data_IF_127076263337
#
_entry.id   IF_127076263337
#
_cell.length_a   1.000
_cell.length_b   1.000
_cell.length_c   1.000
_cell.angle_alpha   90.00
_cell.angle_beta   90.00
_cell.angle_gamma   90.00
#
_symmetry.space_group_name_H-M   'P 1'
#
loop_
_entity.id
_entity.type
_entity.pdbx_description
1 polymer ?
#
# COMPACT_ATOMS: atom_id res chain seq x y z
N UNK A 1 -17.87 5.55 -2.37
CA UNK A 1 -16.54 6.22 -2.32
C UNK A 1 -16.90 6.58 -3.73
N UNK A 2 -16.68 7.65 -3.92
CA UNK A 2 -16.04 8.62 -5.19
C UNK A 2 -15.08 8.25 -5.70
N UNK A 3 -15.30 8.23 -7.14
CA UNK A 3 -14.30 8.05 -8.46
C UNK A 3 -12.93 8.35 -8.22
N UNK A 4 -13.38 9.77 -7.66
CA UNK A 4 -11.83 10.49 -7.36
C UNK A 4 -11.21 10.05 -6.21
N UNK A 5 -12.17 9.49 -4.83
CA UNK A 5 -11.47 8.71 -4.02
C UNK A 5 -11.08 7.44 -4.56
N UNK A 6 -11.33 7.08 -4.95
CA UNK A 6 -10.79 5.55 -5.25
C UNK A 6 -9.41 5.69 -6.29
N UNK A 7 -9.22 6.77 -7.07
CA UNK A 7 -8.04 6.55 -8.07
C UNK A 7 -7.08 7.00 -6.70
N UNK A 8 -7.52 7.83 -5.94
CA UNK A 8 -6.36 9.18 -4.90
C UNK A 8 -5.85 7.53 -3.96
N UNK A 9 -6.79 6.30 -4.04
CA UNK A 9 -6.54 5.15 -2.96
C UNK A 9 -5.55 4.67 -3.81
N UNK A 10 -5.97 4.12 -4.92
CA UNK A 10 -4.86 3.30 -5.63
C UNK A 10 -3.45 3.93 -5.88
N UNK A 11 -3.61 5.07 -6.21
CA UNK A 11 -2.68 5.82 -6.80
C UNK A 11 -2.03 5.83 -5.26
N UNK A 12 -2.28 6.61 -4.57
CA UNK A 12 -1.95 6.19 -2.94
C UNK A 12 -0.47 4.80 -2.37
N UNK A 13 -1.37 3.50 -2.93
CA UNK A 13 -0.96 2.72 -2.93
C UNK A 13 0.23 2.52 -3.85
N UNK A 14 0.07 2.83 -4.94
CA UNK A 14 1.19 2.20 -5.98
C UNK A 14 2.55 3.31 -5.61
N UNK A 15 1.98 4.80 -5.52
CA UNK A 15 3.04 5.38 -4.52
C UNK A 15 4.02 5.34 -3.60
N UNK A 16 3.49 3.82 -2.64
CA UNK A 16 3.96 3.80 -1.79
C UNK A 16 5.24 2.00 -1.95
N UNK A 17 4.06 1.25 -2.66
CA UNK A 17 4.95 -0.17 -3.39
C UNK A 17 5.45 0.34 -4.32
N UNK A 18 5.41 0.62 -5.33
CA UNK A 18 6.42 0.64 -6.68
C UNK A 18 8.10 0.74 -6.12
N UNK A 19 7.90 2.64 -5.06
CA UNK A 19 9.81 2.82 -4.90
C UNK A 19 10.06 1.53 -3.51
N UNK A 20 9.15 1.42 -3.06
CA UNK A 20 9.45 -0.44 -2.06
C UNK A 20 9.92 -0.85 -2.53
N UNK A 21 8.99 -1.74 -3.83
CA UNK A 21 9.92 -2.63 -4.79
C UNK A 21 11.01 -2.34 -5.36
N UNK A 22 11.33 -1.21 -5.86
CA UNK A 22 12.33 -0.82 -6.40
C UNK A 22 13.51 -0.56 -5.98
N UNK A 23 13.61 0.04 -4.42
CA UNK A 23 14.27 0.15 -3.71
C UNK A 23 15.29 -1.33 -3.17
N UNK A 24 13.69 -2.29 -3.16
CA UNK A 24 14.83 -3.78 -2.36
C UNK A 24 15.22 -4.37 -3.79
N UNK A 25 14.72 -4.33 -4.85
CA UNK A 25 15.28 -4.69 -6.07
C UNK A 25 16.77 -4.75 -6.12
N UNK A 26 17.13 -2.67 -5.82
CA UNK A 26 18.33 -2.47 -6.04
C UNK A 26 19.33 -2.36 -4.80
N UNK A 27 18.77 -2.82 -3.14
CA UNK A 27 19.37 -3.21 -2.43
C UNK A 27 19.92 -4.97 -2.34
N UNK A 28 18.69 -6.02 -3.28
CA UNK A 28 19.79 -7.41 -3.55
C UNK A 28 20.46 -6.95 -4.44
N UNK A 29 20.24 -6.13 -5.30
CA UNK A 29 21.57 -6.27 -7.22
C UNK A 29 22.73 -5.86 -5.99
N UNK A 30 22.73 -4.88 -5.38
CA UNK A 30 23.86 -4.06 -4.11
C UNK A 30 24.70 -5.25 -3.51
N UNK A 31 23.64 -5.87 -2.60
CA UNK A 31 24.38 -7.19 -1.55
C UNK A 31 25.13 -8.29 -2.62
N UNK A 32 25.02 -7.84 -3.84
CA UNK A 32 25.52 -9.53 -4.78
C UNK A 32 25.32 -10.44 -4.06
N UNK A 33 24.29 -10.42 -4.23
CA UNK A 33 23.65 -11.70 -3.19
C UNK A 33 22.78 -12.59 -4.92
N UNK A 34 23.99 -13.77 -4.77
CA UNK A 34 23.68 -14.67 -5.95
C UNK A 34 22.27 -15.74 -5.77
N UNK A 35 21.08 -15.05 -4.86
CA UNK A 35 19.51 -16.05 -4.73
C UNK A 35 19.58 -16.42 -5.89
N UNK A 36 18.63 -17.49 -5.81
CA UNK A 36 17.51 -18.45 -6.79
C UNK A 36 16.43 -17.08 -6.74
N UNK A 37 15.91 -16.90 -7.64
CA UNK A 37 14.70 -16.35 -7.99
C UNK A 37 13.49 -16.29 -7.24
N UNK A 38 13.51 -17.27 -6.63
CA UNK A 38 12.29 -17.58 -5.71
C UNK A 38 12.69 -17.18 -4.44
N UNK A 39 13.78 -17.16 -3.93
CA UNK A 39 14.32 -16.77 -2.57
C UNK A 39 14.10 -15.57 -2.53
N UNK A 40 14.44 -14.38 -3.61
CA UNK A 40 14.73 -12.92 -3.59
C UNK A 40 12.82 -12.61 -3.62
N UNK A 41 12.37 -13.25 -4.80
CA UNK A 41 10.62 -13.25 -4.76
C UNK A 41 10.38 -13.53 -3.10
N UNK A 42 10.40 -14.20 -2.48
CA UNK A 42 9.77 -14.61 -1.41
C UNK A 42 10.18 -13.22 0.02
N UNK A 43 11.75 -13.02 -0.38
CA UNK A 43 12.25 -11.95 0.62
C UNK A 43 11.31 -10.62 0.26
N UNK A 44 11.35 -10.40 -0.91
CA UNK A 44 10.99 -9.40 -1.51
C UNK A 44 8.91 -9.37 -1.25
N UNK A 45 8.56 -10.07 -1.61
CA UNK A 45 7.13 -10.21 -0.74
C UNK A 45 6.81 -9.95 0.79
N UNK A 46 7.32 -11.10 1.36
CA UNK A 46 7.60 -10.66 2.72
C UNK A 46 8.30 -9.58 3.64
N UNK A 47 8.70 -8.87 3.03
CA UNK A 47 8.93 -6.91 3.50
C UNK A 47 7.99 -6.54 3.13
N UNK A 48 7.36 -6.01 1.34
CA UNK A 48 6.39 -5.90 0.58
C UNK A 48 5.00 -6.09 1.17
N UNK A 49 4.78 -6.48 1.88
CA UNK A 49 3.24 -7.70 1.96
C UNK A 49 3.06 -6.41 3.55
N UNK A 50 3.90 -6.79 4.58
CA UNK A 50 3.91 -6.17 5.75
C UNK A 50 3.71 -4.33 5.53
N UNK A 51 4.47 -4.43 5.09
CA UNK A 51 5.09 -2.39 4.55
C UNK A 51 3.45 -2.09 3.80
N UNK A 52 3.02 -2.70 2.76
CA UNK A 52 1.45 -2.42 2.55
C UNK A 52 0.52 -2.21 3.60
N UNK A 53 0.28 -3.37 4.17
CA UNK A 53 -0.54 -3.80 5.24
C UNK A 53 -0.45 -2.84 6.31
N UNK A 54 0.33 -2.64 7.30
CA UNK A 54 0.71 -1.97 8.30
C UNK A 54 1.38 0.01 7.60
N UNK A 55 1.89 0.03 7.01
CA UNK A 55 2.42 1.36 6.41
C UNK A 55 1.48 1.71 5.76
N UNK A 56 1.19 1.64 4.27
CA UNK A 56 0.74 2.24 3.06
C UNK A 56 -0.75 2.56 3.45
N UNK A 57 -1.62 1.29 3.62
CA UNK A 57 -2.82 1.22 4.13
C UNK A 57 -3.30 2.16 4.83
N UNK A 58 -2.73 2.13 5.85
CA UNK A 58 -2.95 3.32 7.27
C UNK A 58 -2.59 5.26 6.87
N UNK A 59 -1.61 4.89 6.33
CA UNK A 59 -0.87 6.57 5.90
C UNK A 59 -2.05 7.05 5.03
N UNK A 60 -2.42 6.09 3.54
CA UNK A 60 -3.72 6.23 3.57
C UNK A 60 -5.18 6.79 3.69
N UNK A 61 -5.10 6.37 4.33
CA UNK A 61 -6.10 6.26 5.25
C UNK A 61 -6.29 7.55 6.07
N UNK A 62 -5.38 7.88 6.60
CA UNK A 62 -5.06 9.17 7.35
C UNK A 62 -5.27 10.44 6.05
N UNK A 63 -4.55 10.41 5.24
CA UNK A 63 -4.78 11.43 3.96
C UNK A 63 -5.76 11.67 3.96
N UNK A 64 -6.72 10.45 3.44
CA UNK A 64 -8.22 10.41 3.17
C UNK A 64 -8.72 11.35 3.93
N UNK A 65 -9.21 11.02 5.52
CA UNK A 65 -9.46 11.67 6.45
C UNK A 65 -9.30 12.91 6.84
N UNK A 66 -8.17 13.36 6.70
CA UNK A 66 -7.75 14.56 6.89
C UNK A 66 -8.54 15.63 5.32
N UNK A 67 -8.03 15.12 3.89
CA UNK A 67 -9.16 15.81 2.61
C UNK A 67 -10.83 15.62 3.32
N UNK A 68 -10.79 14.52 3.97
CA UNK A 68 -12.71 14.55 4.22
C UNK A 68 -12.99 15.48 5.34
N UNK A 69 -12.48 15.67 6.49
CA UNK A 69 -12.73 16.36 7.64
C UNK A 69 -13.02 15.76 8.53
N UNK A 70 -13.19 13.86 8.35
CA UNK A 70 -14.45 12.63 8.60
C UNK A 70 -13.22 11.87 9.77
N UNK A 71 -13.80 11.32 10.56
CA UNK A 71 -13.38 10.19 11.13
C UNK A 71 -12.76 8.99 10.43
N UNK A 72 -11.61 8.32 10.59
CA UNK A 72 -11.26 6.95 9.86
C UNK A 72 -12.43 5.74 10.33
N UNK A 73 -13.43 6.23 11.44
CA UNK A 73 -14.68 5.56 11.62
C UNK A 73 -15.63 5.12 10.56
N UNK A 74 -15.99 6.98 10.20
CA UNK A 74 -16.87 6.79 9.11
C UNK A 74 -16.62 6.90 7.83
N UNK A 75 -15.26 6.77 7.46
CA UNK A 75 -14.99 6.04 6.22
C UNK A 75 -14.75 4.74 6.02
N UNK A 76 -14.57 3.92 7.32
CA UNK A 76 -15.00 2.43 7.59
C UNK A 76 -16.20 1.74 7.54
N UNK A 77 -17.50 2.86 7.75
CA UNK A 77 -18.72 2.42 7.75
C UNK A 77 -19.25 2.95 6.35
N UNK A 78 -19.00 3.34 6.08
CA UNK A 78 -19.35 4.10 4.35
C UNK A 78 -18.31 3.14 3.35
N UNK A 79 -17.74 2.60 3.38
CA UNK A 79 -17.05 1.58 2.63
C UNK A 79 -17.72 0.32 3.32
N UNK A 80 -17.99 -0.13 3.97
CA UNK A 80 -19.06 -1.33 4.61
C UNK A 80 -20.88 -1.02 4.05
N UNK A 81 -21.05 0.03 4.00
CA UNK A 81 -22.59 0.28 3.19
C UNK A 81 -22.56 0.04 1.83
N UNK A 82 -21.19 1.01 1.19
CA UNK A 82 -21.11 0.56 -0.69
C UNK A 82 -21.07 -0.93 -1.09
N UNK A 83 -20.36 -1.95 0.49
CA UNK A 83 -20.37 -3.09 -0.44
C UNK A 83 -21.83 -4.07 -0.51
N UNK A 84 -22.91 -3.43 0.82
CA UNK A 84 -23.68 -4.14 0.82
C UNK A 84 -25.41 -3.78 0.18
N UNK A 85 -25.06 -3.19 -0.85
CA UNK A 85 -25.45 -2.38 -1.49
C UNK A 85 -25.65 -2.54 -3.31
#
# INVERSE_FOLDING_TARGET
>A
MSRSERWLRLAGIWLTVYPSVALMSYLLEWLDVDWPLWAEILLTTAITVPLISWVSVPLIERILARRRNESRAELKRDEARDIRD
#
